data_IF_507110941529
#
_entry.id   IF_507110941529
#
_cell.length_a   1.000
_cell.length_b   1.000
_cell.length_c   1.000
_cell.angle_alpha   90.00
_cell.angle_beta   90.00
_cell.angle_gamma   90.00
#
_symmetry.space_group_name_H-M   'P 1'
#
loop_
_entity.id
_entity.type
_entity.pdbx_description
1 polymer ?
#
# COMPACT_ATOMS: atom_id res chain seq x y z
N UNK A 1 -3.64 7.54 25.53
CA UNK A 1 -3.10 9.10 25.22
C UNK A 1 -2.38 9.23 24.10
N UNK A 2 -1.39 8.64 23.93
CA UNK A 2 -0.52 8.82 22.64
C UNK A 2 -1.47 8.28 21.75
N UNK A 3 -2.13 7.26 21.26
CA UNK A 3 -2.97 5.99 20.31
C UNK A 3 -3.97 7.26 19.88
N UNK A 4 -4.68 8.28 20.35
CA UNK A 4 -5.72 8.72 20.74
C UNK A 4 -5.21 10.29 20.01
N UNK A 5 -4.03 10.49 20.25
CA UNK A 5 -3.03 11.56 19.68
C UNK A 5 -2.39 11.93 18.45
N UNK A 6 -2.08 10.22 18.25
CA UNK A 6 -1.21 10.27 16.96
C UNK A 6 -1.78 10.48 15.17
N UNK A 7 -3.47 10.81 14.92
CA UNK A 7 -4.31 10.63 14.22
C UNK A 7 -4.21 12.45 13.77
N UNK A 8 -4.04 12.96 12.95
CA UNK A 8 -4.01 14.64 12.81
C UNK A 8 -5.84 14.85 12.54
N UNK A 9 -6.68 14.14 12.11
CA UNK A 9 -7.96 14.22 11.97
C UNK A 9 -8.28 14.26 13.96
N UNK A 10 -8.14 13.66 14.73
CA UNK A 10 -8.29 13.50 16.11
C UNK A 10 -7.81 14.72 16.92
N UNK A 11 -6.65 14.98 16.51
CA UNK A 11 -5.75 15.91 17.43
C UNK A 11 -6.59 17.84 16.80
N UNK A 12 -7.03 17.75 15.62
CA UNK A 12 -8.08 19.12 14.93
C UNK A 12 -9.24 19.11 15.81
N UNK A 13 -9.91 17.74 15.83
CA UNK A 13 -11.65 17.10 16.79
C UNK A 13 -11.28 17.68 18.41
N UNK A 14 -9.46 17.50 19.09
CA UNK A 14 -9.60 17.86 20.32
C UNK A 14 -9.56 19.24 20.22
N UNK A 15 -8.53 19.98 19.26
CA UNK A 15 -8.84 21.69 19.04
C UNK A 15 -10.31 22.15 18.98
N UNK A 16 -11.25 21.73 17.88
CA UNK A 16 -11.78 22.23 17.75
C UNK A 16 -12.84 21.88 19.21
N UNK A 17 -12.70 20.98 20.35
CA UNK A 17 -13.87 20.70 21.59
C UNK A 17 -12.92 22.01 22.78
N UNK A 18 -11.62 22.17 22.32
CA UNK A 18 -11.21 23.27 23.33
C UNK A 18 -11.83 24.63 23.45
N UNK A 19 -12.39 25.06 21.89
CA UNK A 19 -13.05 26.29 21.68
C UNK A 19 -14.27 26.40 22.21
N UNK A 20 -14.86 25.20 21.87
CA UNK A 20 -16.30 25.03 22.79
C UNK A 20 -16.66 23.07 22.60
N UNK A 21 -18.05 23.11 23.12
CA UNK A 21 -18.64 21.93 22.93
C UNK A 21 -19.21 21.74 21.46
N UNK A 22 -19.61 21.40 20.50
CA UNK A 22 -19.73 20.66 19.68
C UNK A 22 -20.59 19.50 19.06
N UNK A 23 -21.71 19.73 17.97
CA UNK A 23 -22.48 18.76 17.71
C UNK A 23 -21.82 17.63 17.07
N UNK A 24 -22.21 16.39 16.40
CA UNK A 24 -21.74 15.39 15.80
C UNK A 24 -21.34 15.83 14.41
N UNK A 25 -22.80 16.97 13.90
CA UNK A 25 -22.63 17.71 12.59
C UNK A 25 -22.11 18.28 12.21
N UNK A 26 -21.98 19.56 13.32
CA UNK A 26 -21.24 20.12 13.36
C UNK A 26 -19.33 20.12 12.94
N UNK A 27 -19.29 18.62 13.58
CA UNK A 27 -17.99 17.73 13.70
C UNK A 27 -17.43 17.27 11.95
N UNK A 28 -18.50 16.57 11.60
CA UNK A 28 -18.52 16.39 10.09
C UNK A 28 -17.86 17.58 9.24
N UNK A 29 -18.65 18.41 9.51
CA UNK A 29 -18.67 19.43 8.51
C UNK A 29 -17.14 20.30 8.38
N UNK A 30 -16.56 20.69 9.40
CA UNK A 30 -15.82 21.05 9.81
C UNK A 30 -14.63 20.65 9.90
N UNK A 31 -14.20 19.09 10.04
CA UNK A 31 -13.44 17.79 9.86
C UNK A 31 -13.23 17.47 8.64
N UNK A 32 -14.51 17.97 7.62
CA UNK A 32 -14.84 17.45 6.54
C UNK A 32 -14.85 16.10 6.31
N UNK A 33 -15.53 15.00 7.01
CA UNK A 33 -15.12 13.36 7.47
C UNK A 33 -16.75 12.88 7.12
N UNK A 34 -16.93 11.77 6.67
CA UNK A 34 -17.87 11.41 6.79
C UNK A 34 -18.66 10.67 8.08
N UNK A 35 -20.15 10.13 8.09
CA UNK A 35 -20.31 9.81 9.35
C UNK A 35 -20.01 8.35 9.97
N UNK A 36 -19.11 7.48 9.18
CA UNK A 36 -18.39 6.32 9.36
C UNK A 36 -17.29 6.77 10.14
N UNK A 37 -16.92 7.17 9.26
CA UNK A 37 -15.17 8.07 9.35
C UNK A 37 -14.98 8.72 11.26
N UNK A 38 -16.20 9.49 11.29
CA UNK A 38 -16.29 10.27 12.53
C UNK A 38 -16.69 9.00 13.60
N UNK A 39 -17.04 8.72 13.61
CA UNK A 39 -17.77 7.86 14.60
C UNK A 39 -16.68 7.22 14.98
N UNK A 40 -15.80 6.38 14.00
CA UNK A 40 -14.62 5.68 14.46
C UNK A 40 -13.76 6.59 15.30
N UNK A 41 -13.18 7.56 14.65
CA UNK A 41 -12.54 8.48 15.36
C UNK A 41 -12.98 9.10 16.75
N UNK A 42 -14.18 8.92 17.14
CA UNK A 42 -14.64 9.40 18.34
C UNK A 42 -14.66 8.09 19.00
N UNK A 43 -15.05 6.65 19.09
CA UNK A 43 -14.82 5.99 19.54
C UNK A 43 -13.28 5.75 20.48
N UNK A 44 -12.37 6.38 18.94
CA UNK A 44 -11.03 5.83 19.36
C UNK A 44 -10.65 7.03 20.38
N UNK A 45 -11.41 8.12 20.79
CA UNK A 45 -11.46 9.10 21.52
C UNK A 45 -12.15 9.60 22.65
N UNK A 46 -12.04 8.08 22.71
CA UNK A 46 -13.06 7.95 24.61
C UNK A 46 -12.10 7.41 25.45
N UNK A 47 -13.05 8.33 26.42
CA UNK A 47 -12.14 9.23 28.07
C UNK A 47 -10.87 10.53 27.54
N UNK A 48 -10.97 11.06 26.21
CA UNK A 48 -10.60 12.10 25.81
C UNK A 48 -11.84 13.11 26.09
N UNK A 49 -12.66 12.68 25.03
CA UNK A 49 -13.86 13.11 25.16
C UNK A 49 -15.29 12.33 25.14
N UNK A 50 -16.32 12.96 25.91
CA UNK A 50 -17.38 12.75 26.16
C UNK A 50 -18.76 13.46 25.66
N UNK A 51 -20.05 12.95 25.05
CA UNK A 51 -20.94 13.14 25.39
C UNK A 51 -22.03 13.59 26.09
N UNK A 52 -21.87 14.65 26.06
CA UNK A 52 -22.78 15.54 27.69
C UNK A 52 -24.66 15.19 27.36
N UNK A 53 -25.34 15.82 28.46
CA UNK A 53 -26.72 15.21 28.40
C UNK A 53 -27.45 16.20 27.39
N UNK A 54 -27.01 17.49 26.74
CA UNK A 54 -27.55 18.09 25.28
C UNK A 54 -27.05 17.12 24.25
N UNK A 55 -26.64 16.57 23.99
CA UNK A 55 -25.52 15.80 23.02
C UNK A 55 -24.77 16.51 22.19
N UNK A 56 -23.56 17.24 22.70
CA UNK A 56 -22.48 17.71 22.27
C UNK A 56 -21.27 17.00 23.11
N UNK A 57 -20.55 16.86 21.89
CA UNK A 57 -19.18 16.25 22.38
C UNK A 57 -18.36 17.37 23.27
N UNK A 58 -17.74 17.21 24.32
CA UNK A 58 -16.81 17.83 25.06
C UNK A 58 -15.18 17.38 25.38
N UNK A 59 -14.09 18.08 25.79
CA UNK A 59 -13.22 17.24 26.18
C UNK A 59 -13.54 17.13 27.67
N UNK A 60 -13.00 15.79 28.26
CA UNK A 60 -12.65 16.06 29.56
C UNK A 60 -11.53 16.02 30.04
N UNK A 61 -11.73 15.78 31.78
CA UNK A 61 -10.26 16.72 32.11
C UNK A 61 -8.97 15.87 31.92
N UNK A 62 -9.36 14.52 31.51
CA UNK A 62 -7.89 13.97 30.90
C UNK A 62 -7.93 14.55 29.50
N UNK A 63 -8.68 15.01 28.82
CA UNK A 63 -8.37 15.32 27.65
C UNK A 63 -7.85 16.78 27.36
N UNK A 64 -8.70 17.35 28.05
CA UNK A 64 -7.76 19.02 28.43
C UNK A 64 -6.35 19.02 28.72
N UNK A 65 -5.64 17.61 29.60
CA UNK A 65 -4.39 17.47 30.07
C UNK A 65 -4.14 17.29 28.74
N UNK A 66 -4.11 16.40 27.87
CA UNK A 66 -3.87 15.67 26.21
C UNK A 66 -3.46 16.93 26.05
N UNK A 67 -4.34 17.87 25.78
CA UNK A 67 -4.25 18.70 24.69
C UNK A 67 -3.19 19.85 24.95
N UNK A 68 -2.96 20.01 26.30
CA UNK A 68 -1.99 20.95 26.97
C UNK A 68 -0.32 20.60 26.27
N UNK A 69 -0.46 19.01 26.69
CA UNK A 69 0.66 18.02 26.58
C UNK A 69 1.27 18.34 24.67
N UNK A 70 0.19 17.91 24.11
CA UNK A 70 0.30 18.28 22.75
C UNK A 70 0.58 19.74 22.06
N UNK A 71 0.02 20.68 22.75
CA UNK A 71 0.68 22.07 22.65
C UNK A 71 2.02 22.47 22.89
N UNK A 72 2.37 21.72 23.99
CA UNK A 72 3.71 22.26 24.86
C UNK A 72 4.46 21.17 23.82
N UNK A 73 4.42 20.06 22.66
CA UNK A 73 5.17 19.28 22.23
C UNK A 73 5.28 19.71 20.75
N UNK A 74 4.12 20.67 20.10
CA UNK A 74 3.77 21.93 19.16
C UNK A 74 4.99 23.20 19.18
N UNK A 75 5.03 23.14 20.18
CA UNK A 75 5.43 25.06 21.21
C UNK A 75 6.92 24.86 21.48
N UNK A 76 7.82 23.24 21.71
CA UNK A 76 8.75 23.44 22.23
C UNK A 76 9.71 24.22 21.01
N UNK A 77 10.93 24.70 21.33
CA UNK A 77 12.15 25.47 21.14
C UNK A 77 12.94 23.69 20.80
N UNK A 78 12.73 23.85 19.24
CA UNK A 78 14.05 22.62 18.28
C UNK A 78 15.55 23.08 19.16
N UNK A 79 16.13 21.97 19.83
CA UNK A 79 17.32 22.52 20.02
C UNK A 79 18.22 22.95 18.65
N UNK A 80 19.17 23.91 19.13
CA UNK A 80 19.41 24.82 18.12
C UNK A 80 20.26 23.80 17.10
N UNK A 81 20.66 24.31 15.92
CA UNK A 81 21.27 23.59 14.69
C UNK A 81 23.12 23.22 14.88
N UNK A 82 22.73 21.63 14.81
CA UNK A 82 24.05 21.31 14.53
C UNK A 82 24.20 21.68 12.78
N UNK A 83 25.72 20.98 12.55
CA UNK A 83 25.75 21.71 11.22
C UNK A 83 25.87 21.64 9.55
N UNK A 84 24.28 20.99 9.85
CA UNK A 84 23.83 20.36 8.87
C UNK A 84 22.89 21.42 7.66
N UNK A 85 22.82 23.14 8.52
CA UNK A 85 22.05 23.84 7.36
C UNK A 85 22.55 24.47 6.24
N UNK A 86 23.95 23.77 6.13
CA UNK A 86 24.75 24.08 4.46
C UNK A 86 24.48 23.44 3.53
N UNK A 87 23.44 22.59 3.45
CA UNK A 87 23.31 21.53 2.73
C UNK A 87 21.67 21.32 2.07
N UNK A 88 21.45 21.88 0.38
CA UNK A 88 20.12 21.16 0.34
C UNK A 88 19.92 19.97 0.37
N UNK A 89 18.74 19.63 1.38
CA UNK A 89 18.69 18.69 0.96
C UNK A 89 17.02 18.32 0.71
N UNK A 90 16.59 17.05 0.48
CA UNK A 90 15.69 16.41 -0.55
C UNK A 90 15.37 15.52 0.21
N UNK A 91 13.95 15.65 0.76
CA UNK A 91 12.99 14.25 0.93
C UNK A 91 11.58 14.06 0.85
N UNK A 92 11.12 13.23 1.17
CA UNK A 92 9.58 12.93 0.73
C UNK A 92 9.02 13.15 -0.60
N UNK A 93 9.38 12.95 -1.76
CA UNK A 93 9.07 13.49 -2.55
C UNK A 93 9.35 11.73 -3.18
N UNK A 94 8.36 11.89 -4.01
CA UNK A 94 7.55 10.72 -5.16
C UNK A 94 8.28 10.72 -6.28
N UNK A 95 8.82 12.03 -7.25
CA UNK A 95 9.74 11.90 -8.14
C UNK A 95 10.28 12.99 -8.11
N UNK A 96 11.98 13.57 -8.04
CA UNK A 96 12.85 14.10 -7.90
C UNK A 96 13.97 14.48 -8.97
N UNK A 97 13.89 15.30 -9.94
CA UNK A 97 14.94 15.45 -11.41
C UNK A 97 15.96 16.33 -10.54
N UNK A 98 17.22 15.79 -11.54
CA UNK A 98 18.73 16.33 -11.20
C UNK A 98 18.88 16.92 -12.23
N UNK A 99 18.85 17.98 -12.85
CA UNK A 99 19.69 18.58 -13.54
C UNK A 99 20.87 19.39 -13.42
N UNK A 100 21.04 20.11 -14.80
CA UNK A 100 22.38 20.95 -14.24
C UNK A 100 21.79 22.36 -13.53
N UNK A 101 20.67 22.92 -13.56
CA UNK A 101 20.15 24.22 -12.90
C UNK A 101 19.98 23.93 -11.51
N UNK A 102 19.70 22.73 -11.02
CA UNK A 102 19.70 22.50 -9.88
C UNK A 102 21.11 22.26 -9.14
N UNK A 103 21.85 21.90 -9.98
CA UNK A 103 23.61 21.19 -9.66
C UNK A 103 24.43 22.66 -9.23
N UNK A 104 23.90 23.96 -10.43
CA UNK A 104 24.63 24.89 -10.48
C UNK A 104 24.43 25.74 -9.57
N UNK A 105 22.87 25.62 -9.35
CA UNK A 105 22.14 26.52 -7.98
C UNK A 105 22.92 26.14 -6.78
N UNK A 106 23.30 25.16 -6.34
CA UNK A 106 24.03 24.44 -5.08
C UNK A 106 24.94 25.02 -5.09
N UNK A 107 25.79 24.69 -6.03
CA UNK A 107 27.16 25.30 -6.10
C UNK A 107 27.35 26.98 -6.12
N UNK A 108 26.59 27.78 -6.86
CA UNK A 108 26.72 28.88 -6.69
C UNK A 108 26.48 29.36 -5.11
N UNK A 109 25.74 28.52 -4.53
CA UNK A 109 25.09 28.66 -2.84
C UNK A 109 26.30 28.20 -1.85
N UNK A 110 27.21 27.63 -2.65
CA UNK A 110 28.37 26.87 -1.95
C UNK A 110 27.63 25.61 -1.17
N UNK A 111 26.24 25.14 -1.39
CA UNK A 111 26.33 24.14 -0.71
C UNK A 111 25.96 22.84 -1.16
N UNK A 112 25.72 21.67 -0.53
CA UNK A 112 25.81 19.87 -1.40
C UNK A 112 24.52 19.98 -1.23
N UNK A 113 24.54 18.87 -2.43
CA UNK A 113 23.13 18.01 -2.32
C UNK A 113 23.10 16.95 -1.23
N UNK A 114 22.06 16.70 -0.76
CA UNK A 114 21.52 15.41 0.31
C UNK A 114 20.23 14.98 -0.39
N UNK A 115 19.95 13.84 -0.79
CA UNK A 115 18.97 13.33 -1.23
C UNK A 115 18.58 12.44 -0.27
N UNK A 116 17.14 12.09 0.81
CA UNK A 116 16.58 11.24 1.29
C UNK A 116 15.42 10.79 0.71
N UNK A 117 14.87 9.56 1.48
CA UNK A 117 13.00 9.30 1.40
C UNK A 117 12.95 9.52 0.11
N UNK A 118 13.14 9.44 -1.12
CA UNK A 118 12.33 9.88 -2.81
C UNK A 118 12.28 8.52 -3.04
N UNK A 119 11.10 8.47 -3.73
CA UNK A 119 10.49 7.15 -4.13
C UNK A 119 11.87 6.81 -5.98
N UNK A 120 11.68 8.29 -6.64
CA UNK A 120 12.71 7.63 -7.86
C UNK A 120 13.37 9.36 -7.65
N UNK A 121 14.74 9.19 -8.23
CA UNK A 121 15.66 10.45 -8.41
C UNK A 121 15.39 9.70 -10.01
N UNK A 122 16.15 11.11 -10.83
CA UNK A 122 16.54 10.94 -12.12
C UNK A 122 17.24 11.87 -12.21
N UNK A 123 18.75 11.13 -12.88
CA UNK A 123 19.61 12.32 -12.89
C UNK A 123 19.06 12.47 -14.75
N UNK A 124 19.21 14.02 -14.83
CA UNK A 124 19.33 13.95 -16.38
C UNK A 124 20.14 13.86 -17.78
N UNK A 125 19.94 13.74 -18.93
CA UNK A 125 21.21 13.10 -19.96
C UNK A 125 22.37 14.65 -20.18
N UNK A 126 22.17 15.33 -19.97
CA UNK A 126 23.06 16.37 -20.20
C UNK A 126 23.85 16.91 -18.64
N UNK A 127 23.47 16.47 -17.52
CA UNK A 127 24.27 16.61 -16.73
C UNK A 127 25.61 16.64 -16.95
N UNK A 128 26.25 17.44 -16.51
CA UNK A 128 28.09 17.67 -16.20
C UNK A 128 28.59 16.36 -15.46
N UNK A 129 28.94 15.66 -14.90
CA UNK A 129 29.55 14.43 -14.30
C UNK A 129 30.52 14.98 -13.36
N UNK A 130 31.17 16.32 -13.67
CA UNK A 130 32.08 16.84 -12.47
C UNK A 130 31.33 17.50 -11.42
N UNK A 131 30.32 18.42 -12.19
CA UNK A 131 29.68 19.20 -11.37
C UNK A 131 28.47 18.30 -10.24
N UNK A 132 28.06 16.78 -11.15
CA UNK A 132 27.42 16.19 -9.89
C UNK A 132 28.38 15.45 -9.17
N UNK A 133 29.55 15.32 -9.42
CA UNK A 133 29.85 14.47 -8.35
C UNK A 133 30.85 15.66 -7.55
N UNK A 134 31.03 16.71 -7.99
CA UNK A 134 30.84 18.26 -6.88
C UNK A 134 29.85 18.26 -5.89
N UNK A 135 28.55 18.40 -6.26
CA UNK A 135 27.89 18.93 -5.50
C UNK A 135 26.80 18.01 -5.12
N UNK A 136 26.42 16.43 -5.38
CA UNK A 136 25.55 15.94 -5.04
C UNK A 136 26.55 15.19 -4.25
N UNK A 137 26.46 15.25 -2.57
CA UNK A 137 27.02 14.46 -1.66
C UNK A 137 26.82 13.32 -1.26
N UNK A 138 25.73 13.23 -0.98
CA UNK A 138 24.71 11.92 -1.08
C UNK A 138 23.36 11.33 -1.30
N UNK A 139 23.09 10.25 -1.87
CA UNK A 139 22.05 9.55 -2.13
C UNK A 139 21.39 8.51 -1.18
N UNK A 140 20.23 8.60 -0.77
CA UNK A 140 20.08 7.76 0.26
C UNK A 140 18.75 7.04 0.43
N UNK A 141 18.54 6.20 0.79
CA UNK A 141 17.00 5.36 1.21
C UNK A 141 16.34 5.76 0.04
N UNK A 142 16.58 5.84 -1.44
CA UNK A 142 15.64 5.66 -2.19
C UNK A 142 15.34 4.46 -3.05
N UNK A 143 14.52 4.33 -3.90
CA UNK A 143 13.82 3.21 -4.27
C UNK A 143 14.01 2.68 -5.58
N UNK A 144 14.56 3.89 -6.89
CA UNK A 144 15.12 3.28 -8.20
C UNK A 144 15.80 4.98 -8.49
N UNK A 145 17.09 5.08 -8.53
CA UNK A 145 18.00 6.09 -9.63
C UNK A 145 18.04 5.87 -10.55
N UNK A 146 17.30 6.32 -11.63
CA UNK A 146 17.35 6.03 -12.83
C UNK A 146 18.68 7.25 -13.31
N UNK A 147 19.40 6.70 -13.98
CA UNK A 147 20.98 7.72 -14.11
C UNK A 147 21.53 7.34 -15.67
N UNK A 148 22.15 8.21 -16.78
CA UNK A 148 22.70 7.92 -17.78
C UNK A 148 23.66 6.66 -17.74
N UNK A 149 24.27 6.06 -18.47
CA UNK A 149 25.08 4.83 -18.18
C UNK A 149 26.64 5.68 -18.17
N UNK A 150 26.81 7.34 -18.50
CA UNK A 150 27.81 8.06 -18.28
C UNK A 150 27.88 8.67 -17.23
N UNK A 151 26.70 8.43 -16.57
CA UNK A 151 27.22 9.45 -15.16
C UNK A 151 27.38 8.16 -14.42
N UNK A 152 27.06 6.94 -14.34
CA UNK A 152 26.91 6.09 -13.53
C UNK A 152 28.36 6.01 -12.34
N UNK A 153 29.43 6.19 -13.34
CA UNK A 153 30.43 6.11 -12.27
C UNK A 153 30.93 6.74 -10.73
N UNK A 154 29.65 8.01 -11.20
CA UNK A 154 30.13 9.34 -10.43
C UNK A 154 28.87 9.00 -9.38
N UNK A 155 27.29 8.42 -9.51
CA UNK A 155 26.75 8.86 -8.78
C UNK A 155 26.40 7.17 -7.90
N UNK A 156 27.07 6.24 -8.87
CA UNK A 156 27.62 4.83 -7.53
C UNK A 156 27.44 5.12 -6.38
N UNK A 157 28.95 5.42 -6.38
CA UNK A 157 29.82 5.58 -4.95
C UNK A 157 29.04 6.75 -3.91
N UNK A 158 27.85 7.38 -4.32
CA UNK A 158 26.91 8.62 -3.49
C UNK A 158 25.66 8.28 -3.02
N UNK A 159 25.55 6.79 -3.55
CA UNK A 159 24.05 6.11 -3.53
C UNK A 159 24.44 5.05 -2.19
N UNK A 160 23.69 4.74 -1.26
CA UNK A 160 23.36 4.14 0.01
C UNK A 160 22.01 3.66 0.17
N UNK A 161 22.00 2.34 0.35
CA UNK A 161 20.28 2.11 1.00
C UNK A 161 19.80 2.58 -0.50
N UNK A 162 20.21 2.11 -1.73
CA UNK A 162 19.12 2.26 -3.29
C UNK A 162 18.93 1.14 -3.16
N UNK A 163 17.23 0.78 -4.02
CA UNK A 163 16.97 -0.53 -4.46
C UNK A 163 17.79 -0.57 -5.98
N UNK A 164 17.40 0.02 -6.84
CA UNK A 164 18.20 0.20 -8.27
C UNK A 164 18.50 1.14 -8.86
N UNK A 165 19.98 0.95 -9.40
CA UNK A 165 20.42 2.07 -10.60
C UNK A 165 20.33 1.60 -11.70
N UNK A 166 19.04 2.31 -12.66
CA UNK A 166 19.25 1.83 -13.88
C UNK A 166 19.51 2.81 -14.97
N UNK A 167 19.60 2.44 -16.58
CA UNK A 167 19.95 3.55 -17.02
C UNK A 167 18.77 4.01 -18.52
N UNK A 168 17.90 2.80 -18.58
CA UNK A 168 16.88 2.26 -19.32
C UNK A 168 15.91 3.48 -19.37
N UNK A 169 15.23 3.65 -20.20
CA UNK A 169 13.79 3.97 -20.83
C UNK A 169 12.84 2.89 -20.03
N UNK A 170 11.40 3.46 -19.52
CA UNK A 170 10.47 2.96 -19.16
C UNK A 170 9.79 1.72 -19.83
N UNK A 171 10.51 0.54 -19.93
CA UNK A 171 10.02 -0.54 -19.87
C UNK A 171 9.51 -1.71 -19.21
N UNK A 172 7.94 -2.45 -19.63
CA UNK A 172 7.11 -2.93 -18.71
C UNK A 172 8.26 -4.24 -17.72
N UNK A 173 9.25 -4.49 -18.29
CA UNK A 173 10.21 -5.28 -17.58
C UNK A 173 10.96 -4.82 -16.39
N UNK A 174 10.99 -3.37 -16.25
CA UNK A 174 11.55 -3.04 -14.86
C UNK A 174 10.54 -2.55 -13.92
N UNK A 175 9.11 -2.59 -14.39
CA UNK A 175 8.14 -2.64 -13.57
C UNK A 175 8.25 -4.07 -12.95
N UNK A 176 7.92 -5.29 -13.58
CA UNK A 176 8.59 -6.45 -13.01
C UNK A 176 9.58 -6.86 -12.01
N UNK A 177 10.56 -6.25 -12.91
CA UNK A 177 12.30 -6.35 -11.59
C UNK A 177 11.76 -5.14 -10.47
N UNK A 178 11.11 -4.37 -10.35
CA UNK A 178 10.96 -2.94 -9.43
C UNK A 178 9.49 -3.49 -8.00
N UNK A 179 9.08 -4.61 -8.32
CA UNK A 179 8.16 -5.49 -7.61
C UNK A 179 9.00 -6.77 -7.15
N UNK A 180 9.41 -7.05 -8.17
CA UNK A 180 10.70 -8.41 -7.75
C UNK A 180 11.90 -7.59 -6.48
N UNK A 181 12.15 -5.87 -6.93
CA UNK A 181 13.25 -5.43 -6.00
C UNK A 181 12.72 -4.88 -4.63
N UNK A 182 11.45 -4.28 -4.66
CA UNK A 182 10.68 -4.81 -3.88
C UNK A 182 10.81 -5.66 -2.54
N UNK A 183 11.11 -7.04 -2.86
CA UNK A 183 11.23 -7.77 -2.11
C UNK A 183 12.33 -7.94 -1.23
N UNK A 184 13.41 -7.30 -1.76
CA UNK A 184 14.81 -7.15 -1.49
C UNK A 184 15.03 -5.84 -0.77
N UNK A 185 13.60 -4.89 -0.32
CA UNK A 185 14.12 -3.85 0.42
C UNK A 185 13.31 -3.72 1.39
N UNK A 186 13.27 -5.23 2.59
CA UNK A 186 12.88 -4.94 3.26
C UNK A 186 13.87 -4.90 4.55
N UNK A 187 15.30 -4.89 4.23
CA UNK A 187 16.38 -4.67 5.05
C UNK A 187 16.45 -2.96 5.27
N UNK A 188 16.52 -2.50 4.78
CA UNK A 188 17.06 -0.88 4.48
C UNK A 188 16.35 -0.01 5.58
N UNK A 189 17.66 0.51 6.42
CA UNK A 189 17.60 1.16 7.11
C UNK A 189 16.80 2.87 7.41
N UNK A 190 16.55 3.44 6.10
CA UNK A 190 15.41 4.43 6.45
C UNK A 190 14.00 3.82 6.76
N UNK A 191 13.54 3.24 6.24
CA UNK A 191 11.92 2.52 6.99
C UNK A 191 11.79 2.32 8.49
N UNK A 192 13.14 2.19 8.93
CA UNK A 192 13.53 2.13 10.30
C UNK A 192 13.10 3.15 11.10
N UNK A 193 13.92 3.81 10.47
CA UNK A 193 14.32 5.47 11.78
C UNK A 193 13.08 6.56 11.80
N UNK A 194 11.81 6.72 10.92
CA UNK A 194 11.51 7.53 11.20
C UNK A 194 9.61 7.07 11.88
N UNK A 195 9.68 5.91 11.98
CA UNK A 195 8.86 5.17 13.04
C UNK A 195 9.24 3.58 13.52
N UNK A 196 8.82 3.75 14.51
CA UNK A 196 9.39 2.60 16.05
C UNK A 196 8.94 1.61 15.58
N UNK A 197 9.72 0.26 16.15
CA UNK A 197 10.18 -0.62 15.88
C UNK A 197 8.31 -1.73 15.94
N UNK A 198 8.48 -2.32 14.73
CA UNK A 198 7.38 -3.32 14.89
C UNK A 198 7.10 -4.01 16.34
N UNK A 199 6.56 -4.23 16.78
CA UNK A 199 5.85 -4.93 17.72
C UNK A 199 4.83 -6.05 17.79
N UNK A 200 5.00 -7.32 18.16
CA UNK A 200 4.20 -8.19 18.14
C UNK A 200 2.86 -8.19 18.98
N UNK A 201 1.65 -7.36 18.19
CA UNK A 201 0.67 -7.08 18.82
C UNK A 201 -0.33 -8.10 18.87
N UNK A 202 -0.42 -9.21 17.90
CA UNK A 202 -1.04 -10.64 17.91
C UNK A 202 -0.11 -12.00 17.58
N UNK A 203 -0.67 -12.65 18.24
CA UNK A 203 -0.41 -14.06 17.99
C UNK A 203 -0.77 -14.94 18.63
N UNK A 204 -1.69 -15.69 17.58
CA UNK A 204 -2.34 -16.91 18.04
C UNK A 204 -3.49 -17.26 16.89
N UNK A 205 -4.62 -18.15 17.26
CA UNK A 205 -5.23 -18.70 16.54
C UNK A 205 -6.75 -18.27 16.17
N UNK A 206 -7.03 -17.83 14.88
CA UNK A 206 -8.39 -17.47 14.46
C UNK A 206 -9.54 -18.50 14.43
N UNK A 207 -10.86 -17.60 14.03
CA UNK A 207 -11.74 -18.73 14.01
C UNK A 207 -12.30 -18.17 12.60
N UNK A 208 -12.62 -18.89 11.80
CA UNK A 208 -13.74 -18.80 10.86
C UNK A 208 -14.41 -20.08 10.40
N UNK A 209 -15.65 -19.49 9.54
CA UNK A 209 -16.65 -20.39 9.18
C UNK A 209 -16.37 -20.56 7.38
N UNK A 210 -15.28 -20.70 6.92
CA UNK A 210 -14.70 -20.90 5.54
C UNK A 210 -15.14 -19.46 4.82
N UNK A 211 -15.06 -18.80 5.40
CA UNK A 211 -14.62 -17.33 4.69
C UNK A 211 -13.60 -16.53 5.50
N UNK A 212 -12.93 -15.74 4.74
CA UNK A 212 -12.14 -14.74 5.45
C UNK A 212 -11.95 -13.55 4.43
N UNK A 213 -12.69 -12.16 5.16
CA UNK A 213 -12.34 -10.78 5.29
C UNK A 213 -11.15 -10.20 5.65
N UNK A 214 -10.32 -9.67 4.66
CA UNK A 214 -9.17 -8.90 4.54
C UNK A 214 -9.06 -7.97 4.20
N UNK A 215 -9.02 -6.86 5.29
CA UNK A 215 -8.97 -4.91 4.75
C UNK A 215 -7.56 -4.93 5.10
N UNK A 216 -7.16 -4.21 4.13
CA UNK A 216 -5.61 -3.41 3.99
C UNK A 216 -5.62 -2.24 3.45
N UNK A 217 -5.15 -1.23 4.14
CA UNK A 217 -5.06 -0.09 4.27
C UNK A 217 -3.42 0.35 4.40
N UNK A 218 -2.69 -0.44 3.49
CA UNK A 218 -0.90 -0.85 3.96
C UNK A 218 -0.43 -1.66 4.73
N UNK A 219 1.28 -1.63 4.31
CA UNK A 219 2.01 -3.08 5.31
C UNK A 219 2.02 -4.20 4.71
N UNK A 220 2.44 -4.96 4.63
CA UNK A 220 2.68 -6.61 4.39
C UNK A 220 1.96 -7.05 4.69
N UNK A 221 1.27 -8.30 4.10
CA UNK A 221 0.52 -9.47 4.28
C UNK A 221 1.34 -10.65 3.68
N UNK A 222 1.29 -11.77 3.85
CA UNK A 222 1.26 -12.89 3.76
C UNK A 222 0.53 -14.00 4.28
N UNK A 223 -0.36 -14.24 3.19
CA UNK A 223 -1.74 -15.62 3.80
C UNK A 223 -1.14 -16.34 3.12
N UNK A 224 -1.15 -17.76 3.54
CA UNK A 224 -0.92 -19.02 3.38
C UNK A 224 -1.82 -20.03 3.59
N UNK A 225 -1.30 -21.33 3.15
CA UNK A 225 -2.20 -22.82 3.78
C UNK A 225 -1.14 -23.05 4.91
N UNK A 226 -2.12 -23.29 6.09
CA UNK A 226 -1.58 -23.75 7.25
C UNK A 226 -2.24 -23.95 8.38
N UNK A 227 -2.26 -24.23 9.62
CA UNK A 227 -2.92 -24.14 10.69
C UNK A 227 -3.74 -22.21 10.87
N UNK A 228 -4.79 -22.88 11.41
CA UNK A 228 -5.31 -21.07 11.46
C UNK A 228 -5.07 -20.26 12.62
N UNK A 229 -4.10 -19.39 12.27
CA UNK A 229 -3.15 -18.39 13.06
C UNK A 229 -3.10 -17.81 12.30
N UNK A 230 -2.50 -16.25 13.31
CA UNK A 230 -1.85 -14.95 12.98
C UNK A 230 -1.16 -14.70 13.90
N UNK A 231 0.07 -13.75 12.97
CA UNK A 231 1.36 -13.06 13.86
C UNK A 231 1.02 -11.80 13.10
N UNK A 232 0.56 -10.87 14.05
CA UNK A 232 0.74 -9.71 13.44
C UNK A 232 1.85 -8.78 14.33
N UNK A 233 2.77 -7.62 13.62
CA UNK A 233 3.42 -7.16 14.12
C UNK A 233 2.90 -5.16 13.57
N UNK A 234 3.00 -4.93 14.89
CA UNK A 234 2.25 -3.31 13.94
C UNK A 234 2.97 -2.39 14.95
N UNK A 235 3.21 -0.99 14.89
CA UNK A 235 3.62 -0.40 15.75
C UNK A 235 2.76 0.46 16.82
N UNK A 236 1.61 0.59 16.30
CA UNK A 236 -0.36 1.17 17.24
C UNK A 236 -0.60 -0.68 17.44
N UNK A 237 -0.54 -1.04 18.47
CA UNK A 237 -2.05 -2.41 18.18
C UNK A 237 -3.24 -2.04 17.81
N UNK A 238 -3.59 -0.85 17.95
CA UNK A 238 -5.08 -0.25 16.99
C UNK A 238 -4.82 -0.61 15.89
N UNK A 239 -3.44 -0.75 15.02
CA UNK A 239 -3.48 -0.99 13.60
C UNK A 239 -4.09 -2.22 13.26
N UNK A 240 -4.36 -3.40 14.15
CA UNK A 240 -4.97 -4.57 13.68
C UNK A 240 -6.02 -4.88 14.63
N UNK A 241 -7.37 -5.33 14.28
CA UNK A 241 -8.50 -5.91 14.15
C UNK A 241 -8.47 -7.26 13.81
N UNK A 242 -8.98 -7.93 14.30
CA UNK A 242 -9.25 -9.53 14.63
C UNK A 242 -10.45 -9.83 15.02
N UNK A 243 -11.68 -10.36 14.03
CA UNK A 243 -12.74 -11.40 14.25
C UNK A 243 -12.60 -12.42 13.74
N UNK A 244 -14.02 -12.95 13.93
CA UNK A 244 -14.53 -14.58 13.23
C UNK A 244 -14.63 -14.19 12.07
N UNK A 245 -13.46 -14.85 11.37
CA UNK A 245 -13.40 -14.14 9.43
C UNK A 245 -13.27 -13.09 8.84
N UNK A 246 -12.73 -12.10 10.27
CA UNK A 246 -12.38 -10.98 9.71
C UNK A 246 -10.79 -10.17 10.14
N UNK A 247 -10.41 -9.64 8.84
CA UNK A 247 -9.14 -8.94 9.63
C UNK A 247 -8.61 -7.81 9.03
N UNK A 248 -8.71 -6.50 9.67
CA UNK A 248 -8.52 -5.39 9.47
C UNK A 248 -7.33 -4.90 9.75
N UNK A 249 -6.15 -4.23 8.70
CA UNK A 249 -4.89 -3.69 8.93
C UNK A 249 -4.40 -2.41 8.58
N UNK A 250 -3.89 -1.75 9.03
CA UNK A 250 -3.33 -0.51 9.04
C UNK A 250 -1.73 -0.67 8.91
N UNK A 251 -0.64 -0.33 7.84
CA UNK A 251 0.51 -0.27 7.99
C UNK A 251 1.41 -1.72 8.77
N UNK A 252 0.71 -2.76 9.11
CA UNK A 252 1.65 -3.30 9.67
C UNK A 252 2.07 -4.97 8.83
N UNK A 253 3.14 -5.55 9.39
CA UNK A 253 3.51 -6.41 8.80
C UNK A 253 2.46 -8.16 9.45
N UNK A 254 2.01 -8.87 8.96
CA UNK A 254 0.85 -9.69 9.34
C UNK A 254 1.63 -11.06 8.85
N UNK A 255 1.16 -12.09 8.93
CA UNK A 255 1.43 -13.44 8.68
C UNK A 255 0.12 -14.12 9.19
N UNK A 256 -0.66 -14.63 7.71
CA UNK A 256 -1.91 -15.60 7.92
C UNK A 256 -1.83 -16.79 7.81
N UNK A 257 -2.15 -18.20 8.24
CA UNK A 257 -2.30 -19.42 7.68
C UNK A 257 -3.65 -20.29 8.18
N UNK A 258 -4.00 -20.25 6.96
CA UNK A 258 -5.57 -20.61 6.94
C UNK A 258 -5.63 -22.20 6.36
N UNK A 259 -6.67 -22.50 6.81
CA UNK A 259 -6.89 -23.92 6.35
C UNK A 259 -8.30 -24.21 6.33
N UNK A 260 -9.13 -24.68 4.93
CA UNK A 260 -10.65 -25.08 4.80
C UNK A 260 -11.35 -23.66 4.36
N UNK A 261 -10.45 -22.43 3.88
CA UNK A 261 -11.12 -21.47 3.14
C UNK A 261 -11.96 -22.10 1.74
N UNK A 262 -13.10 -21.60 1.83
CA UNK A 262 -13.85 -21.44 0.28
C UNK A 262 -13.91 -19.87 0.07
N UNK A 263 -14.20 -19.08 0.72
CA UNK A 263 -13.77 -17.75 0.25
C UNK A 263 -12.96 -17.06 1.07
N UNK A 264 -12.49 -16.27 -0.09
CA UNK A 264 -11.33 -15.05 0.81
C UNK A 264 -12.18 -13.93 -0.39
N UNK A 265 -12.37 -12.72 0.30
CA UNK A 265 -12.31 -11.39 0.55
C UNK A 265 -11.27 -10.50 0.92
N UNK A 266 -10.91 -9.85 -0.28
CA UNK A 266 -9.74 -8.72 -0.29
C UNK A 266 -10.52 -6.72 -0.39
N UNK A 267 -10.15 -6.10 0.65
CA UNK A 267 -10.03 -4.90 0.35
C UNK A 267 -9.27 -4.06 0.62
N UNK A 268 -8.44 -3.85 -0.72
CA UNK A 268 -7.13 -2.86 -0.68
C UNK A 268 -6.86 -1.61 -0.90
N UNK A 269 -6.70 -0.88 0.21
CA UNK A 269 -6.47 0.10 -0.33
C UNK A 269 -5.20 0.93 -0.31
N UNK A 270 -3.98 -0.22 0.34
CA UNK A 270 -2.39 0.26 0.03
C UNK A 270 -1.54 -1.32 0.62
N UNK A 271 -0.68 -1.01 0.18
CA UNK A 271 0.30 -2.14 1.03
C UNK A 271 0.90 -3.27 -0.23
N UNK A 272 1.31 -4.17 0.20
CA UNK A 272 1.28 -5.48 -0.61
C UNK A 272 1.23 -6.83 -0.07
N UNK A 273 -0.27 -8.25 -0.70
CA UNK A 273 -0.98 -8.94 0.20
C UNK A 273 0.41 -10.18 -1.02
N UNK A 274 0.53 -11.40 -0.38
CA UNK A 274 1.28 -12.21 -1.07
C UNK A 274 0.10 -13.52 -0.52
N UNK A 275 -0.18 -14.49 -1.84
CA UNK A 275 -1.52 -15.13 -1.07
C UNK A 275 -0.72 -16.55 -1.64
N UNK A 276 -0.61 -17.38 -0.79
CA UNK A 276 0.27 -18.90 -1.96
C UNK A 276 -0.57 -20.30 -1.05
N UNK A 277 -1.31 -20.65 -1.92
CA UNK A 277 -1.51 -22.36 -1.64
C UNK A 277 -2.68 -22.63 -0.98
N UNK A 278 -3.37 -21.56 -1.46
CA UNK A 278 -4.72 -21.60 -0.85
C UNK A 278 -5.82 -22.24 -1.96
N UNK A 279 -7.14 -23.28 -1.50
CA UNK A 279 -7.96 -23.72 -2.60
C UNK A 279 -9.42 -22.86 -2.17
N UNK A 280 -9.79 -22.07 -2.90
CA UNK A 280 -11.10 -21.48 -3.14
C UNK A 280 -12.05 -22.07 -4.34
N UNK A 281 -13.35 -21.70 -3.86
CA UNK A 281 -14.42 -21.48 -4.81
C UNK A 281 -14.60 -20.03 -4.81
N UNK A 282 -14.50 -19.52 -3.67
CA UNK A 282 -14.39 -18.02 -4.33
C UNK A 282 -13.34 -16.51 -3.95
N UNK A 283 -13.24 -15.63 -5.11
CA UNK A 283 -12.18 -14.75 -4.67
C UNK A 283 -13.13 -13.10 -4.74
N UNK A 284 -12.94 -12.51 -4.01
CA UNK A 284 -13.55 -11.41 -4.36
C UNK A 284 -12.38 -10.07 -3.99
N UNK A 285 -11.37 -9.31 -4.95
CA UNK A 285 -10.66 -8.75 -4.76
C UNK A 285 -10.90 -6.96 -4.93
N UNK A 286 -11.06 -6.21 -4.09
CA UNK A 286 -11.04 -4.84 -4.18
C UNK A 286 -9.95 -3.95 -4.40
N UNK A 287 -9.56 -3.21 -5.25
CA UNK A 287 -8.01 -3.09 -5.18
C UNK A 287 -7.66 -1.63 -5.78
N UNK A 288 -8.08 -0.76 -4.68
CA UNK A 288 -8.51 1.02 -5.06
C UNK A 288 -6.98 1.41 -5.09
N UNK A 289 -6.02 0.26 -4.61
CA UNK A 289 -4.26 0.92 -4.37
C UNK A 289 -3.84 -0.41 -3.92
N UNK A 290 -2.03 -0.55 -4.25
CA UNK A 290 -1.23 -1.60 -3.67
C UNK A 290 -0.97 -2.49 -4.67
N UNK A 291 -0.91 -3.60 -4.00
CA UNK A 291 -0.43 -5.10 -5.11
C UNK A 291 -0.71 -6.28 -4.33
N UNK A 292 -1.28 -6.76 -4.99
CA UNK A 292 -1.67 -8.70 -4.66
C UNK A 292 -0.79 -9.11 -5.46
N UNK A 293 -0.24 -10.15 -5.03
CA UNK A 293 0.22 -11.51 -6.12
C UNK A 293 -0.70 -12.32 -5.05
N UNK A 294 -1.22 -13.41 -6.04
CA UNK A 294 -1.93 -14.37 -5.71
C UNK A 294 -1.68 -15.33 -6.47
N UNK A 295 -1.19 -16.57 -5.68
CA UNK A 295 -1.47 -18.41 -6.38
C UNK A 295 -2.27 -19.06 -5.60
N UNK A 296 -3.01 -19.38 -6.52
CA UNK A 296 -4.66 -20.06 -6.27
C UNK A 296 -5.08 -21.45 -6.45
N UNK A 297 -5.47 -22.31 -6.20
CA UNK A 297 -6.21 -23.29 -6.33
C UNK A 297 -7.42 -22.92 -6.19
N UNK A 298 -8.48 -23.20 -7.75
CA UNK A 298 -9.42 -22.36 -7.66
C UNK A 298 -10.48 -24.00 -7.89
N UNK A 299 -11.56 -24.16 -7.69
CA UNK A 299 -12.42 -25.26 -8.07
C UNK A 299 -13.99 -24.31 -8.58
N UNK A 300 -15.04 -24.99 -8.54
CA UNK A 300 -16.25 -24.50 -9.34
C UNK A 300 -16.38 -23.57 -8.73
N UNK A 301 -16.99 -22.02 -9.00
CA UNK A 301 -18.05 -21.16 -8.15
C UNK A 301 -17.36 -19.42 -9.31
N UNK A 302 -16.56 -18.99 -8.00
CA UNK A 302 -16.89 -17.17 -8.78
C UNK A 302 -15.68 -16.77 -8.30
N UNK A 303 -15.16 -16.16 -9.01
CA UNK A 303 -13.61 -15.37 -9.01
C UNK A 303 -14.27 -13.75 -9.40
N UNK A 304 -14.04 -12.68 -8.49
CA UNK A 304 -14.27 -11.15 -9.23
C UNK A 304 -12.92 -10.31 -8.66
N UNK A 305 -12.81 -9.92 -9.39
CA UNK A 305 -11.50 -8.62 -9.30
C UNK A 305 -11.48 -7.42 -9.77
N UNK A 306 -11.37 -5.98 -9.00
CA UNK A 306 -12.01 -5.32 -9.40
C UNK A 306 -10.49 -4.24 -8.88
N UNK A 307 -9.69 -3.87 -9.99
CA UNK A 307 -8.86 -2.69 -9.74
C UNK A 307 -9.01 -1.10 -10.08
N UNK A 308 -9.60 -0.60 -9.41
CA UNK A 308 -9.26 1.35 -9.59
C UNK A 308 -8.38 1.86 -9.65
N UNK A 309 -6.99 1.56 -8.97
CA UNK A 309 -5.63 2.14 -9.52
C UNK A 309 -4.92 1.30 -8.53
N UNK A 310 -4.73 -0.20 -7.98
CA UNK A 310 -3.69 -0.80 -7.56
C UNK A 310 -3.21 -2.30 -8.71
N UNK A 311 -2.23 -2.82 -8.38
CA UNK A 311 -2.43 -3.90 -9.51
C UNK A 311 -2.91 -5.44 -8.79
N UNK A 312 -3.21 -5.98 -9.55
CA UNK A 312 -3.30 -8.01 -8.58
C UNK A 312 -2.44 -8.64 -10.02
N UNK A 313 -1.34 -9.03 -9.91
CA UNK A 313 -0.83 -10.10 -10.16
C UNK A 313 -1.58 -11.69 -9.94
N UNK A 314 -0.93 -12.25 -10.11
CA UNK A 314 -1.22 -13.83 -10.10
C UNK A 314 -1.84 -15.35 -11.20
N UNK A 315 -1.41 -16.51 -10.53
CA UNK A 315 -2.09 -17.30 -11.21
C UNK A 315 -2.68 -18.60 -10.71
N UNK A 316 -4.26 -18.63 -11.12
CA UNK A 316 -5.29 -19.09 -10.91
C UNK A 316 -5.29 -20.62 -11.12
N UNK A 317 -4.88 -21.48 -10.90
CA UNK A 317 -5.17 -22.85 -11.08
C UNK A 317 -6.71 -23.64 -11.10
N UNK A 318 -7.30 -23.88 -11.84
CA UNK A 318 -8.43 -24.69 -11.82
C UNK A 318 -8.30 -25.84 -11.94
N UNK A 319 -8.87 -26.59 -10.57
CA UNK A 319 -9.28 -28.12 -11.18
C UNK A 319 -10.47 -28.22 -11.23
N UNK A 320 -10.97 -29.80 -12.02
CA UNK A 320 -11.46 -29.85 -13.19
C UNK A 320 -12.79 -30.11 -12.16
N UNK A 321 -14.08 -29.43 -13.31
CA UNK A 321 -15.66 -28.82 -12.87
C UNK A 321 -16.41 -29.21 -14.29
N UNK A 322 -17.39 -29.75 -13.78
CA UNK A 322 -18.54 -29.73 -14.68
C UNK A 322 -19.46 -28.68 -14.14
N UNK A 323 -20.58 -27.80 -15.37
CA UNK A 323 -21.15 -26.83 -15.20
C UNK A 323 -20.40 -25.31 -15.25
N UNK A 324 -20.86 -24.55 -14.92
CA UNK A 324 -20.38 -23.13 -15.72
C UNK A 324 -19.62 -22.56 -14.18
N UNK A 325 -18.40 -21.87 -14.58
CA UNK A 325 -18.04 -21.11 -13.37
C UNK A 325 -17.63 -19.34 -13.80
N UNK A 326 -17.23 -18.49 -13.28
CA UNK A 326 -17.36 -17.40 -13.40
C UNK A 326 -15.73 -16.60 -13.54
N UNK A 327 -15.15 -15.88 -14.09
CA UNK A 327 -13.71 -15.18 -13.66
C UNK A 327 -14.32 -13.44 -14.10
N UNK A 328 -14.49 -12.57 -13.18
CA UNK A 328 -14.90 -11.29 -13.84
C UNK A 328 -13.82 -10.48 -13.40
N UNK A 329 -13.26 -9.77 -14.43
CA UNK A 329 -11.82 -8.63 -14.02
C UNK A 329 -12.41 -7.35 -14.18
N UNK A 330 -12.42 -6.92 -13.88
CA UNK A 330 -12.89 -5.02 -13.95
C UNK A 330 -11.58 -4.07 -13.85
N UNK A 331 -11.41 -3.22 -14.62
CA UNK A 331 -10.53 -1.78 -14.26
C UNK A 331 -11.00 -0.64 -14.48
N UNK A 332 -10.45 0.55 -13.59
CA UNK A 332 -10.64 1.59 -13.70
C UNK A 332 -9.66 2.10 -13.71
N UNK A 333 -8.39 2.16 -13.97
CA UNK A 333 -7.10 2.42 -13.69
C UNK A 333 -5.67 1.89 -13.11
N UNK A 334 -6.69 0.91 -12.42
CA UNK A 334 -5.61 -0.59 -11.84
C UNK A 334 -4.91 -1.70 -13.22
N UNK A 335 -4.25 -1.92 -13.09
CA UNK A 335 -3.57 -2.88 -13.62
C UNK A 335 -3.95 -4.55 -13.34
N UNK A 336 -4.24 -5.12 -13.93
CA UNK A 336 -4.53 -7.18 -13.77
C UNK A 336 -3.90 -7.66 -14.79
N UNK A 337 -2.64 -9.04 -14.12
CA UNK A 337 -2.42 -9.81 -15.10
C UNK A 337 -2.39 -11.23 -14.55
N UNK A 338 -3.10 -11.83 -15.12
CA UNK A 338 -3.26 -13.14 -14.84
C UNK A 338 -2.74 -14.26 -15.78
N UNK A 339 -1.63 -15.48 -15.08
CA UNK A 339 -1.36 -16.93 -15.52
C UNK A 339 -2.62 -17.63 -15.04
N UNK A 340 -3.65 -17.76 -16.16
CA UNK A 340 -4.84 -18.73 -16.15
C UNK A 340 -4.33 -20.72 -16.15
N UNK A 341 -4.24 -21.69 -15.58
CA UNK A 341 -4.11 -22.67 -15.77
C UNK A 341 -5.46 -23.46 -15.49
N UNK A 342 -5.76 -23.84 -16.86
CA UNK A 342 -7.12 -24.63 -16.82
C UNK A 342 -6.90 -26.63 -17.12
N UNK A 343 -7.52 -27.06 -16.98
CA UNK A 343 -7.94 -28.45 -16.81
C UNK A 343 -8.02 -28.64 -18.97
N UNK A 344 -7.99 -30.00 -19.41
CA UNK A 344 -8.41 -30.19 -20.64
C UNK A 344 -9.75 -30.57 -20.84
N UNK A 345 -10.79 -30.51 -19.93
CA UNK A 345 -12.14 -31.08 -19.82
C UNK A 345 -12.53 -29.91 -19.24
N UNK A 346 -11.72 -28.83 -19.34
CA UNK A 346 -13.04 -27.41 -18.97
C UNK A 346 -12.92 -26.38 -20.14
N UNK A 347 -13.73 -25.50 -20.92
CA UNK A 347 -13.94 -24.93 -21.78
C UNK A 347 -13.52 -23.21 -21.21
N UNK A 348 -13.54 -22.64 -21.95
CA UNK A 348 -13.37 -20.70 -21.89
C UNK A 348 -14.24 -20.38 -22.52
N UNK A 349 -15.05 -19.07 -21.97
CA UNK A 349 -15.88 -18.41 -22.88
C UNK A 349 -15.40 -17.22 -22.62
N UNK A 350 -14.72 -16.25 -23.30
CA UNK A 350 -14.42 -15.09 -23.22
C UNK A 350 -15.46 -13.98 -23.47
N UNK A 351 -15.41 -12.95 -23.17
CA UNK A 351 -16.35 -12.09 -23.52
C UNK A 351 -15.22 -10.42 -22.50
N UNK A 352 -15.21 -9.51 -23.66
CA UNK A 352 -14.37 -8.53 -23.25
C UNK A 352 -14.73 -6.80 -24.11
N UNK A 353 -15.03 -6.21 -23.15
CA UNK A 353 -15.16 -4.56 -23.29
C UNK A 353 -13.95 -3.70 -22.66
N UNK A 354 -13.76 -2.51 -23.37
CA UNK A 354 -12.91 -1.59 -23.72
C UNK A 354 -13.09 -0.38 -23.83
N UNK A 355 -12.58 0.37 -22.79
CA UNK A 355 -12.91 1.61 -23.09
C UNK A 355 -11.67 2.40 -22.14
N UNK A 356 -10.52 3.15 -23.11
CA UNK A 356 -9.81 4.49 -22.62
C UNK A 356 -8.71 2.93 -21.95
N UNK A 357 -8.33 2.10 -22.00
CA UNK A 357 -7.23 0.86 -21.68
C UNK A 357 -6.64 -0.18 -22.54
N UNK A 358 -6.11 -0.96 -22.12
CA UNK A 358 -5.76 -2.49 -22.90
C UNK A 358 -6.14 -3.88 -22.05
N UNK A 359 -6.57 -4.48 -23.12
CA UNK A 359 -7.31 -5.98 -22.46
C UNK A 359 -6.28 -6.77 -23.37
N UNK A 360 -5.78 -7.53 -23.02
CA UNK A 360 -5.24 -8.90 -23.91
C UNK A 360 -5.90 -10.03 -23.10
N UNK A 361 -6.24 -10.91 -23.82
CA UNK A 361 -7.35 -12.25 -23.26
C UNK A 361 -6.94 -13.21 -24.39
N UNK A 362 -7.20 -14.03 -23.72
CA UNK A 362 -7.13 -15.27 -24.67
C UNK A 362 -8.65 -15.49 -25.82
N UNK A 363 -8.19 -16.71 -26.83
CA UNK A 363 -9.62 -17.03 -27.62
C UNK A 363 -10.34 -17.84 -26.85
N UNK A 364 -11.89 -17.99 -27.06
CA UNK A 364 -12.20 -18.78 -26.80
C UNK A 364 -11.89 -20.35 -27.34
N UNK A 365 -12.22 -21.32 -25.57
CA UNK A 365 -12.23 -22.68 -25.69
C UNK A 365 -13.08 -23.34 -26.04
N UNK A 366 -13.85 -24.12 -26.91
CA UNK A 366 -15.13 -24.53 -27.23
C UNK A 366 -14.62 -26.11 -26.51
N UNK A 367 -14.77 -26.71 -25.45
CA UNK A 367 -14.26 -28.15 -25.15
C UNK A 367 -15.04 -28.30 -23.64
N UNK A 368 -15.15 -29.94 -23.77
CA UNK A 368 -15.79 -30.47 -22.33
C UNK A 368 -16.32 -30.39 -21.62
N UNK A 369 -16.69 -29.89 -20.28
CA UNK A 369 -18.86 -30.71 -19.66
C UNK A 369 -18.08 -29.30 -18.43
N UNK A 370 -17.40 -28.51 -18.40
CA UNK A 370 -17.33 -27.29 -17.51
C UNK A 370 -16.86 -26.34 -18.46
N UNK A 371 -17.54 -24.92 -18.14
CA UNK A 371 -17.01 -23.93 -18.91
C UNK A 371 -16.57 -22.75 -17.82
N UNK A 372 -15.63 -22.22 -17.81
CA UNK A 372 -15.18 -20.81 -17.32
C UNK A 372 -15.59 -19.98 -18.11
N UNK A 373 -16.74 -19.00 -17.77
CA UNK A 373 -16.87 -17.88 -18.28
C UNK A 373 -15.89 -16.56 -17.97
N UNK A 374 -15.27 -16.40 -18.67
CA UNK A 374 -13.69 -15.18 -18.34
C UNK A 374 -14.44 -13.90 -19.12
N UNK A 375 -15.15 -12.58 -17.93
CA UNK A 375 -15.05 -11.01 -18.51
C UNK A 375 -14.45 -10.59 -17.92
N UNK A 376 -14.06 -9.50 -18.99
CA UNK A 376 -13.02 -8.18 -18.72
C UNK A 376 -13.66 -7.24 -19.69
N UNK A 377 -13.79 -6.16 -18.28
CA UNK A 377 -14.19 -4.64 -18.66
C UNK A 377 -12.61 -3.73 -18.04
N UNK A 378 -12.69 -3.23 -19.21
CA UNK A 378 -11.57 -2.13 -18.87
C UNK A 378 -11.80 -0.55 -19.03
N UNK A 379 -12.40 -0.37 -17.88
CA UNK A 379 -12.56 1.55 -17.83
C UNK A 379 -11.25 2.39 -17.52
N UNK A 380 -10.20 2.10 -18.69
CA UNK A 380 -8.87 2.65 -18.32
C UNK A 380 -8.02 1.74 -17.80
N UNK A 381 -6.92 1.93 -17.59
CA UNK A 381 -5.88 0.95 -16.96
C UNK A 381 -5.27 -0.59 -17.97
N UNK A 382 -5.10 -1.50 -17.44
CA UNK A 382 -5.10 -2.84 -18.49
C UNK A 382 -5.15 -3.48 -17.55
N UNK A 383 -5.59 -5.31 -18.36
CA UNK A 383 -5.76 -6.43 -17.75
C UNK A 383 -4.96 -7.08 -19.00
N UNK A 384 -4.55 -8.35 -18.96
CA UNK A 384 -3.87 -9.20 -19.10
C UNK A 384 -4.07 -10.73 -19.19
N UNK A 385 -4.70 -11.43 -19.97
CA UNK A 385 -5.04 -12.79 -19.06
C UNK A 385 -3.96 -13.75 -20.11
N UNK A 386 -3.67 -14.80 -19.64
CA UNK A 386 -2.59 -15.82 -20.80
C UNK A 386 -2.89 -16.76 -19.82
N UNK A 387 -3.52 -17.97 -21.09
CA UNK A 387 -3.71 -19.41 -20.80
C UNK A 387 -2.14 -20.05 -20.93
N UNK A 388 -1.85 -20.66 -19.92
CA UNK A 388 -0.32 -21.68 -19.49
C UNK A 388 -0.67 -22.67 -19.54
#
# INVERSE_FOLDING_TARGET
MFQALSHPLRRRALRLFAERPRMYSELMEELGADSPTLAFHLKKLAGLVEKNERGFYELTELGKRALKVLQELEEAPQPGPAPEERDFVFHDRIILKIDNSLLELAKREGRKIRIYDVVIVEVDKDVDPKLLYEVVQEIRDVAVVKVPERLRAYVEPKTRDVAIVTSGGVLMSAIKLGIEALTYLAPLKAFRKLRGPLVEVYNGEFQHSGRLELEVSGGRVRLSKGANHVVAKCRDPDDFEISPGRISIEGCEVEITAEGLHTLVLDVAGGYIDVNGLALTALEADIAGGAVDAQLELSRGAVSIEAGGGVFAGRLSYKPFEGESQLRISTAGGVVSIDLQLPEEVGLAVSKSVVGGVARVPQSINRGRGVLSLTVDVAGGAAEVKVI
#
